data_IF_405760167592
#
_entry.id   IF_405760167592
#
_cell.length_a   1.000
_cell.length_b   1.000
_cell.length_c   1.000
_cell.angle_alpha   90.00
_cell.angle_beta   90.00
_cell.angle_gamma   90.00
#
_symmetry.space_group_name_H-M   'P 1'
#
loop_
_entity.id
_entity.type
_entity.pdbx_description
1 polymer ?
#
# COMPACT_ATOMS: atom_id res chain seq x y z
N UNK A 1 33.79 11.57 -39.14
CA UNK A 1 35.04 11.02 -38.52
C UNK A 1 35.42 11.57 -36.78
N UNK A 2 35.77 11.15 -35.43
CA UNK A 2 35.88 11.63 -34.14
C UNK A 2 35.27 12.24 -33.40
N UNK A 3 34.85 12.12 -32.40
CA UNK A 3 33.98 12.50 -31.25
C UNK A 3 35.20 13.16 -30.59
N UNK A 4 34.92 14.09 -29.54
CA UNK A 4 35.14 14.03 -27.92
C UNK A 4 34.80 14.71 -27.17
N UNK A 5 33.69 14.97 -26.70
CA UNK A 5 32.91 15.87 -25.82
C UNK A 5 34.07 15.70 -24.63
N UNK A 6 34.56 16.47 -24.06
CA UNK A 6 35.58 16.78 -22.20
C UNK A 6 34.35 16.72 -21.70
N UNK A 7 34.23 15.81 -20.62
CA UNK A 7 32.84 16.40 -19.55
C UNK A 7 34.14 16.50 -18.00
N UNK A 8 34.22 17.88 -17.55
CA UNK A 8 34.96 18.18 -16.22
C UNK A 8 34.40 18.09 -15.11
N UNK A 9 34.35 16.82 -14.40
CA UNK A 9 33.79 16.74 -13.05
C UNK A 9 34.42 17.31 -12.33
N UNK A 10 33.75 18.76 -11.67
CA UNK A 10 34.08 20.09 -10.42
C UNK A 10 33.55 19.10 -9.74
N UNK A 11 34.20 18.46 -8.32
CA UNK A 11 34.22 17.90 -6.98
C UNK A 11 34.32 19.29 -6.40
N UNK A 12 33.04 19.45 -5.60
CA UNK A 12 33.51 20.39 -4.84
C UNK A 12 32.57 20.12 -3.24
N UNK A 13 33.79 19.50 -2.40
CA UNK A 13 33.83 18.87 -1.29
C UNK A 13 33.24 20.35 -0.36
N UNK A 14 32.89 20.44 1.04
CA UNK A 14 32.85 21.01 2.01
C UNK A 14 32.19 20.47 3.00
N UNK A 15 32.09 20.02 4.07
CA UNK A 15 32.43 20.51 5.51
C UNK A 15 31.33 20.85 6.39
N UNK A 16 30.95 20.32 7.45
CA UNK A 16 31.30 19.51 8.57
C UNK A 16 30.36 19.48 9.69
N UNK A 17 30.45 18.30 10.61
CA UNK A 17 30.72 18.77 11.95
C UNK A 17 30.49 17.16 12.64
N UNK A 18 31.82 16.80 12.86
CA UNK A 18 32.00 15.96 13.84
C UNK A 18 32.52 16.85 15.21
N UNK A 19 31.05 16.19 16.42
CA UNK A 19 32.02 16.06 17.80
C UNK A 19 32.49 15.01 18.38
N UNK A 20 33.91 15.19 18.93
CA UNK A 20 35.37 14.30 19.56
C UNK A 20 34.36 13.59 20.58
N UNK A 21 34.92 12.57 20.50
CA UNK A 21 35.29 12.43 22.21
C UNK A 21 36.95 11.59 21.94
N UNK A 22 37.42 11.98 22.74
CA UNK A 22 38.84 11.92 23.12
C UNK A 22 39.39 10.33 23.01
N UNK A 23 40.37 10.08 21.96
CA UNK A 23 41.39 8.99 22.07
C UNK A 23 42.75 9.26 22.32
N UNK A 24 42.92 9.54 23.62
CA UNK A 24 44.90 9.66 24.01
C UNK A 24 44.91 8.15 24.43
N UNK A 25 46.38 7.86 23.52
CA UNK A 25 46.65 6.76 23.09
C UNK A 25 47.59 6.12 24.26
N UNK A 26 47.88 5.19 24.90
CA UNK A 26 48.80 4.74 25.17
C UNK A 26 48.55 3.04 25.89
N UNK A 27 49.90 2.29 25.69
CA UNK A 27 50.56 0.73 25.30
C UNK A 27 49.33 0.10 26.20
N UNK A 28 49.45 -1.22 25.72
CA UNK A 28 49.39 -2.59 26.59
C UNK A 28 50.75 -3.00 27.63
N UNK A 29 50.53 -3.77 28.45
CA UNK A 29 49.84 -4.89 28.15
C UNK A 29 49.41 -5.73 29.75
N UNK A 30 48.65 -6.85 29.83
CA UNK A 30 48.33 -7.53 30.62
C UNK A 30 46.97 -7.80 31.56
N UNK A 31 46.40 -8.79 31.46
CA UNK A 31 45.20 -9.54 32.61
C UNK A 31 44.90 -9.06 33.51
N UNK A 32 43.85 -9.36 33.72
CA UNK A 32 43.00 -10.14 34.17
C UNK A 32 41.31 -9.55 34.29
N UNK A 33 40.71 -10.46 34.68
CA UNK A 33 38.92 -10.57 34.05
C UNK A 33 38.03 -9.71 35.15
N UNK A 34 37.30 -8.96 35.04
CA UNK A 34 35.73 -8.68 35.98
C UNK A 34 35.00 -7.47 35.48
N UNK A 35 33.88 -7.62 35.36
CA UNK A 35 32.80 -6.68 34.82
C UNK A 35 31.64 -6.87 33.66
N UNK A 36 33.12 -6.77 32.37
CA UNK A 36 32.44 -6.53 31.48
C UNK A 36 31.21 -7.81 30.43
N UNK A 37 31.11 -8.50 31.32
CA UNK A 37 30.49 -10.01 30.80
C UNK A 37 29.05 -9.79 31.22
N UNK A 38 28.48 -9.40 32.09
CA UNK A 38 27.73 -9.48 33.27
C UNK A 38 26.24 -8.14 32.43
N UNK A 39 26.74 -6.96 31.39
CA UNK A 39 25.82 -6.26 31.37
C UNK A 39 25.38 -6.53 29.17
N UNK A 40 25.77 -7.38 28.45
CA UNK A 40 25.76 -7.68 27.33
C UNK A 40 25.00 -8.24 27.23
N UNK A 41 23.47 -9.32 28.16
CA UNK A 41 22.46 -9.91 28.31
C UNK A 41 21.75 -8.55 27.86
N UNK A 42 21.86 -7.43 26.31
CA UNK A 42 20.95 -7.21 25.71
C UNK A 42 19.54 -7.63 25.86
N UNK A 43 18.46 -6.70 26.76
CA UNK A 43 17.32 -7.67 27.42
C UNK A 43 16.26 -7.79 26.15
N UNK A 44 16.21 -9.26 25.38
CA UNK A 44 15.63 -9.75 24.77
C UNK A 44 14.03 -9.11 25.40
N UNK A 45 14.08 -7.99 24.36
CA UNK A 45 11.93 -7.42 25.15
C UNK A 45 11.17 -8.71 25.06
N UNK A 46 10.92 -9.58 26.19
CA UNK A 46 10.16 -10.35 26.00
C UNK A 46 8.81 -10.23 25.25
N UNK A 47 8.61 -10.57 24.16
CA UNK A 47 7.61 -10.55 22.95
C UNK A 47 6.15 -10.76 23.69
N UNK A 48 5.23 -9.80 23.60
CA UNK A 48 4.06 -9.79 24.59
C UNK A 48 3.41 -10.97 24.03
N UNK A 49 2.55 -11.31 24.38
CA UNK A 49 1.40 -12.50 24.32
C UNK A 49 0.75 -11.55 22.65
N UNK A 50 0.37 -10.54 22.42
CA UNK A 50 -0.47 -9.78 21.57
C UNK A 50 0.65 -9.95 20.48
N UNK A 51 1.86 -9.39 19.92
CA UNK A 51 2.91 -9.40 19.20
C UNK A 51 3.13 -11.28 18.73
N UNK A 52 3.47 -12.06 19.94
CA UNK A 52 3.60 -13.18 19.40
C UNK A 52 2.38 -14.01 18.35
N UNK A 53 0.89 -13.98 18.65
CA UNK A 53 -0.10 -13.87 18.35
C UNK A 53 -0.57 -13.43 16.69
N UNK A 54 -0.29 -12.19 16.91
CA UNK A 54 -0.24 -11.50 15.56
C UNK A 54 0.80 -11.74 14.39
N UNK A 55 2.09 -12.17 14.85
CA UNK A 55 2.78 -12.85 14.00
C UNK A 55 2.74 -14.41 13.79
N UNK A 56 2.42 -14.88 14.36
CA UNK A 56 1.80 -16.65 14.63
C UNK A 56 0.99 -16.21 13.05
N UNK A 57 -0.31 -15.53 13.07
CA UNK A 57 -1.28 -15.38 12.42
C UNK A 57 -0.84 -14.82 11.34
N UNK A 58 0.30 -14.34 11.07
CA UNK A 58 0.58 -12.98 9.86
C UNK A 58 1.48 -14.11 9.16
N UNK A 59 2.19 -14.55 9.89
CA UNK A 59 3.44 -15.73 9.00
C UNK A 59 2.44 -16.79 8.60
N UNK A 60 1.13 -17.43 9.09
CA UNK A 60 0.58 -18.38 8.30
C UNK A 60 -0.30 -17.58 7.05
N UNK A 61 -0.70 -16.42 7.45
CA UNK A 61 -1.16 -15.65 5.80
C UNK A 61 -0.15 -15.46 4.88
N UNK A 62 1.26 -15.09 5.34
CA UNK A 62 2.82 -14.80 4.36
C UNK A 62 2.54 -16.64 3.54
N UNK A 63 2.46 -17.46 4.36
CA UNK A 63 2.63 -18.50 3.73
C UNK A 63 1.64 -19.04 2.33
N UNK A 64 0.24 -18.24 2.72
CA UNK A 64 -1.06 -18.91 1.94
C UNK A 64 -1.01 -18.10 0.77
N UNK A 65 -0.25 -16.53 0.57
CA UNK A 65 -0.36 -15.68 -0.36
C UNK A 65 1.35 -15.63 -0.75
N UNK A 66 2.44 -16.55 -0.46
CA UNK A 66 3.64 -17.04 -0.85
C UNK A 66 2.47 -17.92 -2.33
N UNK A 67 1.32 -18.87 -1.80
CA UNK A 67 0.92 -20.00 -2.98
C UNK A 67 -0.04 -19.22 -3.54
N UNK A 68 -0.73 -18.24 -3.17
CA UNK A 68 -1.77 -17.72 -4.16
C UNK A 68 -1.53 -15.89 -3.49
N UNK A 69 -0.70 -15.33 -4.47
CA UNK A 69 -0.49 -14.04 -4.63
C UNK A 69 -1.58 -12.85 -4.88
N UNK A 70 -2.51 -13.21 -5.22
CA UNK A 70 -3.54 -12.77 -5.93
C UNK A 70 -5.00 -12.81 -4.82
N UNK A 71 -4.63 -13.93 -3.38
CA UNK A 71 -5.43 -13.57 -2.64
C UNK A 71 -5.35 -12.69 -1.46
N UNK A 72 -6.83 -12.26 -0.70
CA UNK A 72 -6.99 -11.23 -0.04
C UNK A 72 -7.70 -11.74 1.43
N UNK A 73 -6.76 -11.37 2.93
CA UNK A 73 -7.40 -12.02 4.07
C UNK A 73 -7.47 -10.78 4.31
N UNK A 74 -8.56 -10.96 5.39
CA UNK A 74 -8.75 -10.13 6.79
C UNK A 74 -8.21 -10.71 7.65
N UNK A 75 -7.55 -9.67 9.03
CA UNK A 75 -7.26 -10.14 10.14
C UNK A 75 -7.46 -9.40 11.02
N UNK A 76 -8.13 -9.67 11.79
CA UNK A 76 -8.61 -9.46 13.48
C UNK A 76 -7.66 -9.46 14.20
N UNK A 77 -7.44 -8.29 15.23
CA UNK A 77 -7.07 -8.54 16.36
C UNK A 77 -7.21 -7.37 17.26
N UNK A 78 -8.10 -7.86 18.45
CA UNK A 78 -8.28 -7.27 19.84
C UNK A 78 -7.74 -6.54 20.08
N UNK A 79 -8.67 -5.31 20.22
CA UNK A 79 -8.28 -4.09 21.19
C UNK A 79 -7.53 -4.56 22.52
N UNK A 80 -8.70 -5.46 22.86
CA UNK A 80 -8.68 -5.77 24.55
C UNK A 80 -7.17 -6.38 24.62
N UNK A 81 -6.58 -7.67 23.29
CA UNK A 81 -5.09 -7.97 23.40
C UNK A 81 -3.91 -6.91 23.44
N UNK A 82 -4.17 -5.88 22.53
CA UNK A 82 -3.42 -4.39 22.13
C UNK A 82 -2.81 -3.44 23.46
N UNK A 83 -4.31 -3.38 23.95
CA UNK A 83 -4.56 -2.89 24.85
C UNK A 83 -4.69 -1.03 24.38
N UNK A 84 -4.58 -0.91 23.08
CA UNK A 84 -5.16 0.24 22.16
C UNK A 84 -6.37 0.45 22.10
N UNK A 85 -6.86 1.81 21.57
CA UNK A 85 -8.02 2.16 20.93
C UNK A 85 -8.10 2.18 19.45
N UNK A 86 -8.27 1.16 18.50
CA UNK A 86 -7.96 1.49 16.84
C UNK A 86 -8.69 0.45 16.22
N UNK A 87 -8.56 0.37 15.40
CA UNK A 87 -8.94 -0.34 13.82
C UNK A 87 -8.66 -2.26 14.75
N UNK A 88 -9.80 -2.72 14.56
CA UNK A 88 -9.43 -3.68 15.47
C UNK A 88 -9.31 -4.82 14.11
N UNK A 89 -9.67 -4.61 12.35
CA UNK A 89 -9.51 -5.10 11.32
C UNK A 89 -8.89 -4.41 9.99
N UNK A 90 -7.63 -5.28 9.42
CA UNK A 90 -6.74 -4.85 8.77
C UNK A 90 -6.68 -6.01 7.36
N UNK A 91 -6.32 -5.56 6.33
CA UNK A 91 -6.03 -6.50 5.71
C UNK A 91 -4.67 -7.11 4.78
N UNK A 92 -4.75 -8.02 4.25
CA UNK A 92 -3.07 -8.18 3.96
C UNK A 92 -3.46 -9.27 2.69
N UNK A 93 -2.36 -8.88 1.89
CA UNK A 93 -2.66 -9.64 0.21
C UNK A 93 -2.89 -8.32 -0.75
N UNK A 94 -3.80 -9.00 -1.63
CA UNK A 94 -3.71 -8.51 -2.53
C UNK A 94 -5.07 -7.23 -2.71
N UNK A 95 -4.44 -6.21 -2.13
CA UNK A 95 -6.14 -4.94 -1.61
C UNK A 95 -5.69 -4.21 -3.02
N UNK A 96 -5.20 -3.86 -3.93
CA UNK A 96 -4.94 -2.87 -4.68
C UNK A 96 -4.70 -3.96 -6.38
N UNK A 97 -5.29 -4.59 -6.64
CA UNK A 97 -4.46 -5.47 -8.03
C UNK A 97 -4.27 -4.42 -8.99
N UNK A 98 -3.52 -5.05 -9.50
CA UNK A 98 -2.74 -4.07 -11.02
C UNK A 98 -2.49 -5.15 -12.17
N UNK A 99 -3.21 -4.54 -13.43
CA UNK A 99 -3.33 -5.47 -14.70
C UNK A 99 -2.63 -4.62 -15.54
N UNK A 100 -1.77 -5.50 -16.19
CA UNK A 100 -1.02 -4.37 -17.36
C UNK A 100 -1.48 -4.80 -18.79
N UNK A 101 -2.37 -5.93 -18.50
CA UNK A 101 -3.43 -6.08 -19.49
C UNK A 101 -4.83 -5.99 -19.72
N UNK A 102 -5.29 -5.17 -20.63
CA UNK A 102 -6.99 -5.23 -20.64
C UNK A 102 -7.53 -6.59 -19.85
N UNK A 103 -7.43 -7.43 -21.06
CA UNK A 103 -7.88 -8.88 -20.95
C UNK A 103 -7.75 -9.22 -19.72
N UNK A 104 -7.07 -9.10 -18.85
CA UNK A 104 -6.36 -9.75 -17.43
C UNK A 104 -7.73 -9.27 -16.47
N UNK A 105 -7.40 -7.52 -16.54
CA UNK A 105 -8.17 -6.93 -15.93
C UNK A 105 -10.00 -7.37 -16.09
N UNK A 106 -10.18 -7.21 -17.11
CA UNK A 106 -11.48 -8.10 -18.04
C UNK A 106 -12.18 -9.30 -17.35
N UNK A 107 -11.17 -9.87 -17.42
CA UNK A 107 -11.41 -11.54 -16.60
C UNK A 107 -11.29 -11.33 -15.27
N UNK A 108 -10.70 -10.27 -14.26
CA UNK A 108 -10.75 -10.34 -12.63
C UNK A 108 -12.37 -9.22 -12.41
N UNK A 109 -12.72 -8.06 -13.57
CA UNK A 109 -13.94 -7.67 -13.57
C UNK A 109 -15.01 -8.21 -13.27
N UNK A 110 -15.16 -9.29 -14.69
CA UNK A 110 -16.63 -9.79 -15.05
C UNK A 110 -16.72 -10.86 -13.75
N UNK A 111 -15.86 -11.30 -12.61
CA UNK A 111 -15.89 -11.85 -11.29
C UNK A 111 -16.91 -10.77 -10.58
N UNK A 112 -16.82 -9.59 -10.45
CA UNK A 112 -17.36 -8.83 -9.76
C UNK A 112 -19.17 -8.71 -9.89
N UNK A 113 -19.92 -7.49 -8.77
CA UNK A 113 -21.13 -7.36 -9.10
C UNK A 113 -21.40 -6.22 -9.37
N UNK A 114 -20.19 -5.44 -9.64
CA UNK A 114 -20.55 -4.09 -10.09
C UNK A 114 -21.20 -3.84 -11.27
N UNK A 115 -20.57 -2.89 -11.63
CA UNK A 115 -20.29 -1.85 -13.42
C UNK A 115 -18.75 -2.45 -13.44
N UNK A 116 -19.09 -3.39 -14.90
CA UNK A 116 -17.32 -3.43 -15.31
C UNK A 116 -16.81 -2.10 -16.48
N UNK A 117 -15.88 -1.64 -15.85
CA UNK A 117 -15.45 -0.27 -16.71
C UNK A 117 -14.56 -0.88 -18.31
N UNK A 118 -15.57 -0.32 -19.19
CA UNK A 118 -15.19 -0.71 -20.55
C UNK A 118 -14.48 -0.06 -21.19
N UNK A 119 -13.48 -0.33 -22.05
CA UNK A 119 -12.50 0.24 -23.05
C UNK A 119 -13.14 1.03 -23.71
N UNK A 120 -13.07 2.24 -23.98
CA UNK A 120 -13.25 3.32 -25.02
C UNK A 120 -12.98 2.90 -26.19
N UNK A 121 -14.52 2.88 -26.93
CA UNK A 121 -14.56 2.42 -28.84
C UNK A 121 -13.88 4.13 -29.31
N UNK A 122 -13.68 5.23 -29.02
CA UNK A 122 -13.03 6.42 -29.51
C UNK A 122 -11.99 7.24 -28.53
N UNK A 123 -11.05 6.71 -28.24
CA UNK A 123 -10.12 7.11 -27.59
C UNK A 123 -9.29 8.71 -28.60
N UNK A 124 -8.82 9.63 -27.95
CA UNK A 124 -8.00 10.70 -29.07
C UNK A 124 -6.99 9.79 -29.28
N UNK A 125 -6.12 10.30 -30.80
CA UNK A 125 -5.51 9.63 -31.41
C UNK A 125 -4.16 9.07 -30.80
N UNK A 126 -3.30 8.10 -31.08
CA UNK A 126 -2.06 7.41 -30.08
C UNK A 126 -2.57 7.05 -28.94
N UNK A 127 -3.26 7.21 -27.86
CA UNK A 127 -3.82 6.45 -26.64
C UNK A 127 -3.77 5.31 -26.74
N UNK A 128 -3.11 4.43 -25.65
CA UNK A 128 -3.27 3.34 -25.69
C UNK A 128 -3.47 2.42 -24.41
N UNK A 129 -3.73 1.51 -24.11
CA UNK A 129 -4.05 1.03 -22.71
C UNK A 129 -2.67 0.60 -22.34
N UNK A 130 -2.47 1.38 -20.69
CA UNK A 130 -1.25 0.93 -20.12
C UNK A 130 -1.35 -0.04 -18.68
N UNK A 131 -2.52 0.17 -17.86
CA UNK A 131 -2.92 -0.24 -17.10
C UNK A 131 -4.05 -0.22 -16.35
N UNK A 132 -4.37 -1.22 -15.38
CA UNK A 132 -5.34 -1.11 -15.23
C UNK A 132 -5.15 -1.31 -13.32
N UNK A 133 -5.65 -0.82 -12.57
CA UNK A 133 -5.90 -0.43 -11.51
C UNK A 133 -7.25 -1.13 -10.75
N UNK A 134 -7.58 -1.90 -10.01
CA UNK A 134 -8.53 -1.78 -8.86
C UNK A 134 -8.42 -1.75 -7.21
N UNK A 135 -9.18 -1.43 -6.50
CA UNK A 135 -9.30 -0.99 -5.15
C UNK A 135 -10.00 -2.08 -4.71
N UNK A 136 -9.94 -2.96 -3.64
CA UNK A 136 -10.28 -3.74 -2.80
C UNK A 136 -11.38 -3.16 -1.98
N UNK A 137 -12.52 -3.45 -1.08
CA UNK A 137 -13.46 -3.24 -0.39
C UNK A 137 -12.43 -2.43 0.88
N UNK A 138 -13.28 -1.83 2.15
CA UNK A 138 -12.87 -1.30 2.79
C UNK A 138 -12.35 -2.19 4.02
N UNK A 139 -11.65 -2.08 5.08
CA UNK A 139 -11.60 -3.29 6.09
C UNK A 139 -12.91 -2.86 7.32
N UNK A 140 -13.31 -1.58 7.26
CA UNK A 140 -14.47 -1.12 8.45
C UNK A 140 -15.60 -2.11 8.21
N UNK A 141 -15.79 -2.62 6.72
CA UNK A 141 -17.30 -3.12 6.21
C UNK A 141 -17.04 -4.54 6.99
N UNK A 142 -15.36 -5.47 7.22
CA UNK A 142 -15.44 -6.49 7.39
C UNK A 142 -15.58 -6.66 9.13
N UNK A 143 -15.42 -5.62 9.95
CA UNK A 143 -15.58 -5.28 11.54
C UNK A 143 -16.39 -6.16 12.10
N UNK A 144 -17.85 -5.83 11.83
CA UNK A 144 -18.72 -6.95 12.57
C UNK A 144 -18.73 -7.83 12.46
N UNK A 145 -18.34 -8.64 11.19
CA UNK A 145 -18.03 -9.98 10.82
C UNK A 145 -16.80 -10.44 11.47
N UNK A 146 -15.73 -10.26 11.21
CA UNK A 146 -14.71 -10.83 11.48
C UNK A 146 -14.67 -10.60 13.39
N UNK A 147 -15.21 -9.89 13.83
CA UNK A 147 -15.25 -9.97 15.78
C UNK A 147 -16.04 -10.77 16.24
N UNK A 148 -17.46 -11.03 15.39
CA UNK A 148 -18.38 -11.72 15.31
C UNK A 148 -17.70 -13.24 15.57
N UNK A 149 -17.32 -13.44 14.79
CA UNK A 149 -16.46 -15.09 13.44
C UNK A 149 -15.35 -15.40 15.35
N UNK A 150 -14.33 -14.57 15.35
CA UNK A 150 -13.47 -14.45 16.08
C UNK A 150 -14.04 -14.93 17.78
N UNK A 151 -15.09 -13.99 18.13
CA UNK A 151 -15.91 -14.17 19.91
C UNK A 151 -16.32 -15.47 19.31
N UNK A 152 -17.08 -15.96 18.54
CA UNK A 152 -17.54 -17.35 18.36
C UNK A 152 -16.49 -18.51 18.50
N UNK A 153 -14.85 -18.30 17.94
CA UNK A 153 -14.12 -19.29 18.24
C UNK A 153 -13.26 -18.49 19.66
N UNK A 154 -13.90 -17.70 20.44
CA UNK A 154 -12.59 -17.88 21.69
C UNK A 154 -11.23 -16.90 21.24
N UNK A 155 -11.18 -16.46 19.95
CA UNK A 155 -9.68 -15.86 19.45
C UNK A 155 -10.15 -14.42 19.48
N UNK A 156 -8.58 -14.31 20.36
CA UNK A 156 -8.17 -12.47 20.33
C UNK A 156 -7.90 -11.97 18.96
N UNK A 157 -6.74 -13.26 17.70
CA UNK A 157 -6.07 -12.90 16.36
C UNK A 157 -7.10 -13.58 15.81
N UNK A 158 -7.51 -13.34 14.90
CA UNK A 158 -8.65 -14.68 13.49
C UNK A 158 -8.08 -14.12 12.71
N UNK A 159 -7.86 -14.51 11.54
CA UNK A 159 -7.64 -13.89 9.64
C UNK A 159 -8.73 -15.45 9.40
N UNK A 160 -9.42 -14.53 8.22
CA UNK A 160 -9.80 -15.34 6.93
C UNK A 160 -9.92 -14.83 5.76
N UNK A 161 -9.89 -15.47 4.39
CA UNK A 161 -9.87 -15.24 3.57
C UNK A 161 -10.70 -14.29 2.40
N UNK A 162 -11.04 -13.60 2.29
CA UNK A 162 -11.98 -12.73 1.86
C UNK A 162 -12.15 -12.28 0.18
N UNK A 163 -13.39 -13.37 0.06
CA UNK A 163 -13.42 -12.91 -1.55
C UNK A 163 -14.84 -12.22 -1.71
N UNK A 164 -14.11 -10.78 -2.14
CA UNK A 164 -14.72 -9.89 -2.39
C UNK A 164 -15.25 -9.54 -3.43
N UNK A 165 -16.47 -9.32 -3.76
CA UNK A 165 -17.97 -9.07 -5.03
C UNK A 165 -18.06 -7.84 -5.56
N UNK A 166 -17.41 -7.01 -4.65
CA UNK A 166 -17.87 -5.79 -4.97
C UNK A 166 -16.27 -4.74 -4.53
N UNK A 167 -15.84 -3.76 -5.82
CA UNK A 167 -14.61 -2.89 -6.17
C UNK A 167 -14.86 -1.75 -5.31
N UNK A 168 -13.95 -0.98 -4.49
CA UNK A 168 -14.13 0.36 -4.24
C UNK A 168 -13.93 1.07 -5.16
N UNK A 169 -13.14 0.86 -6.04
CA UNK A 169 -12.82 1.57 -7.34
C UNK A 169 -11.79 0.79 -7.95
N UNK A 170 -12.56 1.17 -9.64
CA UNK A 170 -11.39 0.98 -10.90
C UNK A 170 -10.49 2.00 -11.72
N UNK A 171 -9.74 1.62 -12.40
CA UNK A 171 -9.67 3.06 -12.74
C UNK A 171 -8.41 2.27 -14.44
N UNK A 172 -8.96 2.97 -15.08
CA UNK A 172 -7.78 2.63 -16.12
C UNK A 172 -7.40 3.85 -17.15
N UNK A 173 -5.86 3.56 -17.05
CA UNK A 173 -4.86 4.37 -17.75
C UNK A 173 -4.45 4.23 -18.77
N UNK A 174 -4.38 5.25 -19.69
CA UNK A 174 -4.38 5.36 -21.41
C UNK A 174 -3.09 6.49 -21.29
N UNK A 175 -2.42 6.35 -22.69
CA UNK A 175 -1.04 7.60 -22.50
C UNK A 175 -1.37 7.59 -23.79
N UNK A 176 -0.35 8.86 -24.19
CA UNK A 176 -0.19 8.62 -25.52
C UNK A 176 1.40 10.06 -25.14
N UNK A 177 3.00 8.95 -25.36
CA UNK A 177 3.75 9.56 -24.37
C UNK A 177 3.31 10.06 -23.03
N UNK A 178 4.21 10.90 -22.87
CA UNK A 178 4.27 11.70 -21.13
C UNK A 178 2.35 12.10 -21.06
N UNK A 179 1.62 11.91 -22.10
CA UNK A 179 0.21 12.73 -21.73
C UNK A 179 -0.14 11.35 -21.14
N UNK A 180 -1.32 11.19 -20.33
CA UNK A 180 -2.25 10.09 -19.23
C UNK A 180 -3.41 10.41 -19.42
N UNK A 181 -4.19 9.65 -19.57
CA UNK A 181 -5.89 9.65 -19.18
C UNK A 181 -6.36 8.49 -18.92
N UNK A 182 -7.20 8.95 -17.55
CA UNK A 182 -7.35 7.75 -16.36
C UNK A 182 -8.99 8.17 -16.72
N UNK A 183 -9.92 6.83 -16.71
CA UNK A 183 -11.09 6.60 -17.01
C UNK A 183 -10.85 5.42 -15.75
N UNK A 184 -12.29 6.28 -14.53
CA UNK A 184 -12.36 5.61 -13.33
C UNK A 184 -13.90 5.16 -12.90
N UNK A 185 -14.11 4.54 -11.90
CA UNK A 185 -15.19 4.18 -10.96
C UNK A 185 -15.00 4.72 -9.75
N UNK A 186 -15.35 5.01 -8.94
CA UNK A 186 -15.06 5.30 -7.47
C UNK A 186 -16.41 4.80 -6.51
N UNK A 187 -16.81 4.10 -5.77
CA UNK A 187 -17.85 3.62 -4.41
C UNK A 187 -17.24 4.50 -3.44
N UNK A 188 -17.67 5.77 -3.25
CA UNK A 188 -17.57 6.47 -1.72
C UNK A 188 -18.13 5.83 -0.71
N UNK A 189 -17.37 5.83 0.49
CA UNK A 189 -18.53 5.88 1.60
C UNK A 189 -19.76 5.78 1.48
N UNK A 190 -20.91 5.35 2.77
CA UNK A 190 -21.88 5.79 2.84
C UNK A 190 -22.01 7.03 3.76
N UNK A 191 -20.95 7.06 4.63
CA UNK A 191 -20.81 8.25 5.84
C UNK A 191 -20.09 9.27 4.88
N UNK A 192 -19.22 8.96 3.71
CA UNK A 192 -18.74 10.38 3.21
C UNK A 192 -19.53 11.17 2.49
N UNK A 193 -19.27 12.66 3.12
CA UNK A 193 -20.62 13.62 2.61
C UNK A 193 -19.58 14.50 1.49
N UNK A 194 -19.37 13.82 0.18
CA UNK A 194 -19.09 14.31 -0.64
C UNK A 194 -20.13 15.22 -1.40
N UNK A 195 -19.87 16.09 -2.38
CA UNK A 195 -20.91 16.54 -3.10
C UNK A 195 -20.56 16.07 -4.88
N UNK A 196 -19.91 15.37 -5.12
CA UNK A 196 -19.97 14.41 -6.29
C UNK A 196 -20.48 13.11 -6.44
N UNK A 197 -21.66 13.01 -7.50
CA UNK A 197 -22.12 11.95 -7.81
C UNK A 197 -21.90 12.38 -9.55
N UNK A 198 -21.99 10.50 -9.72
CA UNK A 198 -22.27 10.53 -11.56
C UNK A 198 -20.42 10.93 -12.17
N UNK A 199 -20.84 11.24 -13.61
CA UNK A 199 -19.18 11.71 -13.62
C UNK A 199 -18.60 12.52 -13.58
N UNK A 200 -17.33 12.53 -13.35
CA UNK A 200 -16.68 14.18 -13.10
C UNK A 200 -14.98 14.04 -14.02
N UNK A 201 -14.75 15.07 -14.50
CA UNK A 201 -14.24 15.21 -15.59
C UNK A 201 -13.11 16.63 -14.57
N UNK A 202 -11.63 16.13 -15.02
CA UNK A 202 -11.19 16.95 -13.96
C UNK A 202 -9.47 16.69 -15.14
N UNK A 203 -9.33 18.25 -15.07
CA UNK A 203 -7.66 18.54 -16.36
C UNK A 203 -6.63 18.35 -15.83
N UNK A 204 -5.47 17.74 -16.41
CA UNK A 204 -4.41 17.74 -15.51
C UNK A 204 -3.59 19.14 -14.63
N UNK A 205 -4.64 20.43 -15.39
CA UNK A 205 -3.97 21.38 -15.01
C UNK A 205 -4.64 21.65 -13.58
N UNK A 206 -5.91 21.62 -13.31
CA UNK A 206 -7.07 21.27 -12.32
C UNK A 206 -6.33 20.27 -10.93
N UNK A 207 -6.12 19.37 -11.58
CA UNK A 207 -5.38 18.44 -10.49
C UNK A 207 -4.33 18.90 -10.05
N UNK A 208 -3.37 19.68 -11.12
CA UNK A 208 -2.37 20.31 -10.55
C UNK A 208 -2.19 21.58 -9.54
N UNK A 209 -3.40 22.25 -9.68
CA UNK A 209 -3.66 23.28 -9.03
C UNK A 209 -3.79 22.92 -7.45
N UNK A 210 -4.59 21.54 -7.31
CA UNK A 210 -5.03 21.06 -6.02
C UNK A 210 -3.52 19.77 -5.30
N UNK A 211 -2.53 19.03 -5.81
CA UNK A 211 -1.37 18.84 -5.07
C UNK A 211 -0.14 19.02 -5.99
N UNK A 212 0.89 19.01 -5.47
CA UNK A 212 2.35 18.58 -5.98
C UNK A 212 2.46 17.45 -6.15
N UNK A 213 1.49 16.11 -5.72
CA UNK A 213 1.10 14.69 -6.27
C UNK A 213 1.06 14.99 -7.93
N UNK A 214 0.35 15.79 -8.20
CA UNK A 214 -0.41 15.83 -9.79
C UNK A 214 0.32 16.84 -10.56
N UNK A 215 1.01 17.62 -9.80
CA UNK A 215 1.95 18.68 -11.04
C UNK A 215 3.29 17.42 -11.61
N UNK A 216 4.06 16.70 -10.64
CA UNK A 216 4.59 15.27 -11.04
C UNK A 216 3.94 14.25 -12.08
N UNK A 217 2.79 14.32 -12.16
CA UNK A 217 2.20 12.96 -12.89
C UNK A 217 1.39 13.57 -13.24
N UNK A 218 1.26 15.20 -13.97
CA UNK A 218 -0.07 15.39 -15.27
C UNK A 218 -0.93 14.16 -16.00
N UNK A 219 -1.91 14.65 -15.22
CA UNK A 219 -3.24 13.42 -16.04
C UNK A 219 -4.52 14.36 -15.74
N UNK A 220 -5.53 13.54 -16.97
CA UNK A 220 -6.65 13.81 -17.14
C UNK A 220 -7.48 12.51 -16.69
N UNK A 221 -8.35 13.03 -15.94
CA UNK A 221 -9.49 12.22 -15.02
C UNK A 221 -10.84 11.79 -15.17
N UNK A 222 -11.82 10.71 -15.84
CA UNK A 222 -12.85 10.94 -15.99
C UNK A 222 -13.47 9.99 -14.80
N UNK A 223 -14.23 9.96 -13.70
CA UNK A 223 -14.33 9.33 -12.90
C UNK A 223 -15.79 9.22 -12.65
N UNK A 224 -16.57 8.02 -12.58
CA UNK A 224 -17.85 7.94 -11.83
C UNK A 224 -17.79 8.07 -10.74
N UNK A 225 -18.74 8.80 -9.46
CA UNK A 225 -18.48 8.66 -7.94
C UNK A 225 -20.18 7.82 -7.85
N UNK A 226 -20.06 6.88 -6.97
CA UNK A 226 -20.81 5.99 -6.62
C UNK A 226 -21.43 5.89 -5.05
N UNK A 227 -22.65 6.48 -4.71
CA UNK A 227 -22.42 6.14 -3.58
C UNK A 227 -22.67 4.89 -3.20
N UNK A 228 -22.12 4.30 -2.39
CA UNK A 228 -22.20 3.03 -1.72
C UNK A 228 -23.15 3.03 -0.79
#
# INVERSE_FOLDING_TARGET
MKSTMKLTIATLSGILFISSVHFTAMAAPSLAPSEMMMKTAAAKKNESKAEKLEKEETAKIDKLLAKNPEDLYAVYVSNELTKTKGMEVFFKGNVQPKYDSYKDYLKKASTLKDGVLQQPADLPEGYEFVTAAMKGPNSGEYSAEMKAEAKKLGKQVYSKKINWVHARGIELEYANGERKLILGFMRLDPNEVVNQKGYVYQSAEELSKKSKMYEKDPKNMLIWFEKG
#
